data_IF_653569835357
#
_entry.id   IF_653569835357
#
_cell.length_a   1.000
_cell.length_b   1.000
_cell.length_c   1.000
_cell.angle_alpha   90.00
_cell.angle_beta   90.00
_cell.angle_gamma   90.00
#
_symmetry.space_group_name_H-M   'P 1'
#
loop_
_entity.id
_entity.type
_entity.pdbx_description
1 polymer ?
#
# COMPACT_ATOMS: atom_id res chain seq x y z
N UNK A 1 19.43 6.71 15.28
CA UNK A 1 19.67 5.52 14.24
C UNK A 1 21.10 5.21 14.72
N UNK A 2 22.17 4.43 15.12
CA UNK A 2 23.56 3.81 15.34
C UNK A 2 24.21 4.75 13.95
N UNK A 3 25.13 5.08 13.87
CA UNK A 3 26.01 5.16 12.97
C UNK A 3 26.84 4.30 12.66
N UNK A 4 27.03 3.90 11.35
CA UNK A 4 27.70 2.22 10.59
C UNK A 4 28.95 1.93 11.35
N UNK A 5 29.18 3.09 11.88
CA UNK A 5 30.82 2.76 12.71
C UNK A 5 30.54 2.01 14.35
N UNK A 6 29.58 2.67 14.85
CA UNK A 6 28.57 2.18 16.22
C UNK A 6 28.10 0.76 15.47
N UNK A 7 27.37 0.28 14.82
CA UNK A 7 27.02 -0.75 13.93
C UNK A 7 28.22 -2.43 14.09
N UNK A 8 29.61 -1.57 12.99
CA UNK A 8 30.58 -2.22 13.33
C UNK A 8 31.69 -2.85 14.35
N UNK A 9 31.30 -1.86 15.49
CA UNK A 9 31.67 -1.66 16.70
C UNK A 9 31.18 -2.70 17.51
N UNK A 10 29.92 -2.94 17.17
CA UNK A 10 29.14 -3.68 17.90
C UNK A 10 29.00 -5.21 17.45
N UNK A 11 29.35 -4.75 16.14
CA UNK A 11 29.44 -6.41 15.53
C UNK A 11 30.44 -6.77 15.93
N UNK A 12 31.52 -6.65 16.51
CA UNK A 12 32.84 -6.56 16.86
C UNK A 12 32.86 -7.16 18.37
N UNK A 13 32.12 -6.70 18.96
CA UNK A 13 31.54 -6.74 20.38
C UNK A 13 31.18 -8.12 20.14
N UNK A 14 29.72 -7.94 19.68
CA UNK A 14 28.94 -9.59 19.24
C UNK A 14 30.32 -10.53 19.04
N UNK A 15 30.89 -10.94 17.76
CA UNK A 15 31.65 -12.01 17.97
C UNK A 15 33.05 -11.81 18.97
N UNK A 16 32.92 -11.18 19.63
CA UNK A 16 34.21 -11.31 20.77
C UNK A 16 33.02 -12.51 21.81
N UNK A 17 32.06 -12.39 21.90
CA UNK A 17 31.30 -13.30 23.05
C UNK A 17 31.79 -14.45 23.10
N UNK A 18 31.91 -15.51 24.03
CA UNK A 18 31.97 -17.08 24.13
C UNK A 18 30.49 -17.37 24.11
N UNK A 19 30.54 -18.45 23.31
CA UNK A 19 29.46 -19.44 23.33
C UNK A 19 28.14 -19.61 24.37
N UNK A 20 28.58 -19.61 25.42
CA UNK A 20 27.49 -19.04 26.01
C UNK A 20 27.01 -17.94 26.40
N UNK A 21 27.68 -16.43 26.26
CA UNK A 21 26.89 -15.59 26.19
C UNK A 21 26.27 -15.23 24.69
N UNK A 22 26.84 -15.36 23.64
CA UNK A 22 26.27 -15.65 22.35
C UNK A 22 25.12 -16.55 22.33
N UNK A 23 24.89 -17.58 23.02
CA UNK A 23 23.73 -18.32 23.06
C UNK A 23 22.48 -17.32 23.78
N UNK A 24 22.83 -17.05 24.77
CA UNK A 24 21.81 -16.12 26.38
C UNK A 24 21.85 -14.92 24.99
N UNK A 25 22.20 -14.24 23.47
CA UNK A 25 21.97 -13.19 23.08
C UNK A 25 20.86 -13.70 22.11
N UNK A 26 21.55 -14.67 21.13
CA UNK A 26 20.57 -15.15 20.37
C UNK A 26 18.94 -15.75 21.02
N UNK A 27 19.01 -16.20 22.13
CA UNK A 27 17.43 -16.21 22.66
C UNK A 27 16.96 -14.99 23.11
N UNK A 28 17.58 -13.74 23.21
CA UNK A 28 17.10 -12.71 24.00
C UNK A 28 16.62 -11.98 22.58
N UNK A 29 17.52 -12.44 21.20
CA UNK A 29 17.05 -11.43 20.01
C UNK A 29 16.09 -12.11 19.63
N UNK A 30 15.58 -13.61 19.66
CA UNK A 30 14.50 -14.51 19.33
C UNK A 30 13.17 -13.99 20.13
N UNK A 31 13.49 -14.17 21.31
CA UNK A 31 12.30 -13.84 22.29
C UNK A 31 11.80 -12.81 21.31
N UNK A 32 12.66 -11.15 22.06
CA UNK A 32 12.37 -10.02 21.36
C UNK A 32 11.64 -9.90 19.64
N UNK A 33 12.11 -10.84 19.20
CA UNK A 33 11.73 -10.80 18.05
C UNK A 33 9.90 -11.43 17.37
N UNK A 34 9.79 -12.23 18.60
CA UNK A 34 8.24 -13.04 18.63
C UNK A 34 7.63 -11.85 19.59
N UNK A 35 8.06 -11.39 20.45
CA UNK A 35 7.12 -10.14 20.76
C UNK A 35 6.91 -8.68 20.17
N UNK A 36 7.66 -8.57 19.26
CA UNK A 36 7.24 -7.48 18.21
C UNK A 36 6.74 -8.42 17.26
N UNK A 37 6.86 -9.52 16.72
CA UNK A 37 5.98 -9.75 15.96
C UNK A 37 4.03 -10.22 16.63
N UNK A 38 4.29 -10.27 17.66
CA UNK A 38 3.00 -10.29 18.40
C UNK A 38 2.08 -9.10 18.78
N UNK A 39 2.94 -7.75 18.78
CA UNK A 39 2.68 -6.67 18.91
C UNK A 39 2.18 -6.22 17.73
N UNK A 40 3.21 -6.51 16.50
CA UNK A 40 2.24 -6.22 15.49
C UNK A 40 1.21 -6.60 14.79
N UNK A 41 1.45 -7.77 14.83
CA UNK A 41 -0.17 -8.95 14.78
C UNK A 41 -1.81 -8.19 15.81
N UNK A 42 -1.18 -8.02 16.67
CA UNK A 42 -2.22 -7.53 17.51
C UNK A 42 -2.42 -5.77 17.03
N UNK A 43 -1.26 -4.77 16.29
CA UNK A 43 -2.12 -3.61 15.51
C UNK A 43 -2.76 -4.39 14.38
N UNK A 44 -2.34 -5.12 14.05
CA UNK A 44 -3.28 -5.47 12.55
C UNK A 44 -4.34 -5.55 12.64
N UNK A 45 -4.56 -6.36 13.32
CA UNK A 45 -5.53 -7.05 14.19
C UNK A 45 -6.50 -5.95 14.62
N UNK A 46 -6.40 -4.74 15.34
CA UNK A 46 -7.42 -3.97 16.21
C UNK A 46 -7.53 -3.08 14.55
N UNK A 47 -6.34 -2.80 13.29
CA UNK A 47 -6.81 -1.83 12.64
C UNK A 47 -8.10 -2.38 11.80
N UNK A 48 -7.64 -3.21 11.35
CA UNK A 48 -8.15 -4.19 10.64
C UNK A 48 -9.88 -4.53 10.90
N UNK A 49 -9.69 -4.29 12.30
CA UNK A 49 -11.34 -4.22 13.30
C UNK A 49 -11.86 -2.85 13.29
N UNK A 50 -11.45 -2.05 13.18
CA UNK A 50 -11.63 -0.72 12.50
C UNK A 50 -12.76 -0.26 11.72
N UNK A 51 -13.21 0.94 11.75
CA UNK A 51 -13.99 1.33 10.28
C UNK A 51 -13.33 2.53 9.81
N UNK A 52 -13.45 2.33 8.59
CA UNK A 52 -13.08 3.45 7.60
C UNK A 52 -12.21 4.85 7.59
N UNK A 53 -13.66 5.66 8.69
CA UNK A 53 -13.06 6.71 9.34
C UNK A 53 -12.56 6.83 10.61
N UNK A 54 -12.24 5.83 11.16
CA UNK A 54 -11.44 5.73 12.79
C UNK A 54 -10.50 4.87 12.16
N UNK A 55 -9.98 4.53 11.27
CA UNK A 55 -8.73 4.48 10.46
C UNK A 55 -8.28 5.56 9.64
N UNK A 56 -9.38 6.35 8.76
CA UNK A 56 -8.57 7.84 8.80
C UNK A 56 -8.14 8.67 9.93
N UNK A 57 -8.83 8.40 10.49
CA UNK A 57 -8.51 9.57 12.14
C UNK A 57 -6.53 8.82 12.48
N UNK A 58 -6.68 7.87 12.20
CA UNK A 58 -5.57 7.33 12.78
C UNK A 58 -4.04 7.42 12.08
N UNK A 59 -4.42 7.42 10.72
CA UNK A 59 -3.54 7.69 9.83
C UNK A 59 -3.07 9.22 10.07
N UNK A 60 -4.60 10.19 10.48
CA UNK A 60 -4.30 11.62 10.99
C UNK A 60 -2.60 11.33 12.14
N UNK A 61 -3.34 10.68 13.27
CA UNK A 61 -2.76 10.98 14.09
C UNK A 61 -1.16 10.20 14.39
N UNK A 62 -0.98 9.45 13.78
CA UNK A 62 0.39 8.57 13.42
C UNK A 62 0.89 9.30 12.58
N UNK A 63 0.97 9.92 11.12
CA UNK A 63 1.54 10.49 10.40
C UNK A 63 1.46 12.01 10.25
N UNK A 64 0.80 12.96 10.93
CA UNK A 64 0.95 14.01 10.83
C UNK A 64 1.29 14.76 11.99
N UNK A 65 2.55 15.25 11.92
CA UNK A 65 2.88 16.52 12.77
C UNK A 65 2.95 17.48 12.59
N UNK A 66 2.31 18.07 13.41
CA UNK A 66 1.39 19.77 13.02
C UNK A 66 2.91 20.85 13.82
N UNK A 67 3.07 21.61 12.57
CA UNK A 67 2.24 22.45 11.57
C UNK A 67 2.79 21.74 10.19
N UNK A 68 3.94 21.41 9.69
CA UNK A 68 4.43 21.14 8.79
C UNK A 68 5.26 19.67 8.18
N UNK A 69 4.63 18.61 8.87
CA UNK A 69 5.34 17.23 8.37
C UNK A 69 4.08 16.26 8.00
N UNK A 70 3.86 15.89 6.73
CA UNK A 70 3.09 14.78 6.81
C UNK A 70 3.75 13.29 6.15
N UNK A 71 4.28 12.28 7.19
CA UNK A 71 4.90 11.41 6.85
C UNK A 71 3.90 10.52 5.98
N UNK A 72 4.04 10.26 4.49
CA UNK A 72 3.26 9.42 3.72
C UNK A 72 3.42 8.57 3.63
N UNK A 73 4.81 7.69 3.98
CA UNK A 73 4.91 6.13 4.84
C UNK A 73 4.80 5.96 5.71
N UNK A 74 4.60 6.39 6.89
CA UNK A 74 3.78 6.09 7.82
C UNK A 74 1.80 5.88 7.42
N UNK A 75 1.83 7.37 7.41
CA UNK A 75 0.13 6.77 6.56
C UNK A 75 -0.52 5.75 5.39
N UNK A 76 0.86 5.31 4.50
CA UNK A 76 0.52 4.42 3.79
C UNK A 76 0.59 2.98 4.60
N UNK A 77 1.43 2.68 5.71
CA UNK A 77 1.68 1.50 5.98
C UNK A 77 0.19 1.09 6.68
N UNK A 78 -0.52 2.43 7.64
CA UNK A 78 -1.42 2.17 8.77
C UNK A 78 -2.53 1.57 7.59
N UNK A 79 -2.58 2.67 6.37
CA UNK A 79 -3.72 1.75 5.55
C UNK A 79 -3.96 0.23 4.98
N UNK A 80 -2.44 0.13 4.85
CA UNK A 80 -2.33 -1.44 4.38
C UNK A 80 -2.53 -2.14 5.50
N UNK A 81 -2.16 -1.92 6.52
CA UNK A 81 -2.08 -2.66 7.84
C UNK A 81 -3.71 -2.66 7.92
N UNK A 82 -4.46 -1.80 8.32
CA UNK A 82 -5.98 -2.23 8.21
C UNK A 82 -6.54 -2.77 7.05
N UNK A 83 -6.22 -3.15 5.72
CA UNK A 83 -6.23 -3.50 4.70
C UNK A 83 -7.01 -2.95 3.86
N UNK A 84 -6.83 -1.33 3.75
CA UNK A 84 -7.07 -0.86 2.25
C UNK A 84 -6.52 -1.42 1.21
N UNK A 85 -6.93 -1.89 0.37
CA UNK A 85 -6.37 -2.35 -1.02
C UNK A 85 -6.51 -1.09 -2.25
N UNK A 86 -5.04 -0.97 -2.67
CA UNK A 86 -4.70 0.03 -3.44
C UNK A 86 -5.60 -0.47 -4.99
N UNK A 87 -6.86 0.21 -5.67
CA UNK A 87 -7.59 0.07 -6.91
C UNK A 87 -6.31 0.08 -7.75
N UNK A 88 -6.62 -0.36 -8.90
CA UNK A 88 -5.82 -0.15 -9.94
C UNK A 88 -6.05 1.35 -10.42
N UNK A 89 -5.07 2.34 -10.90
CA UNK A 89 -5.34 3.51 -11.23
C UNK A 89 -6.64 3.55 -12.57
N UNK A 90 -7.55 4.17 -12.12
CA UNK A 90 -9.08 4.08 -13.46
C UNK A 90 -8.08 5.03 -14.44
N UNK A 91 -8.69 3.82 -15.38
CA UNK A 91 -8.17 3.99 -17.15
C UNK A 91 -9.66 4.75 -17.73
N UNK A 92 -9.60 6.18 -18.67
CA UNK A 92 -10.77 7.02 -19.22
C UNK A 92 -10.54 6.46 -20.80
N UNK A 93 -11.48 5.79 -21.29
CA UNK A 93 -11.92 5.47 -22.58
C UNK A 93 -13.16 6.71 -23.24
N UNK A 94 -13.10 7.03 -24.28
CA UNK A 94 -14.19 7.50 -24.89
C UNK A 94 -14.50 7.11 -25.99
N UNK A 95 -15.55 6.74 -25.90
CA UNK A 95 -16.35 5.72 -27.06
C UNK A 95 -17.02 6.42 -28.27
N UNK A 96 -17.07 6.78 -29.45
CA UNK A 96 -17.18 7.92 -30.15
C UNK A 96 -18.01 6.55 -31.51
N UNK A 97 -19.48 6.86 -31.24
CA UNK A 97 -20.87 6.04 -31.76
C UNK A 97 -20.84 6.89 -33.19
N UNK A 98 -21.06 6.19 -34.13
CA UNK A 98 -21.37 6.23 -35.88
C UNK A 98 -22.68 6.80 -36.05
N UNK A 99 -23.81 6.37 -35.25
CA UNK A 99 -25.61 6.80 -35.74
C UNK A 99 -25.08 8.32 -36.08
N UNK A 100 -24.52 8.95 -35.57
CA UNK A 100 -24.86 11.09 -34.87
C UNK A 100 -23.63 11.37 -34.87
N UNK A 101 -22.41 11.32 -34.95
CA UNK A 101 -21.33 11.98 -35.50
C UNK A 101 -21.67 12.79 -34.16
N UNK A 102 -21.91 13.01 -32.99
CA UNK A 102 -21.72 14.30 -32.13
C UNK A 102 -21.86 13.26 -30.61
N UNK A 103 -22.49 11.61 -30.67
CA UNK A 103 -22.51 11.59 -29.65
C UNK A 103 -20.82 10.76 -28.83
N UNK A 104 -20.54 11.26 -28.06
CA UNK A 104 -19.27 10.76 -26.94
C UNK A 104 -19.69 10.02 -25.68
N UNK A 105 -19.60 8.92 -25.39
CA UNK A 105 -19.83 8.42 -24.06
C UNK A 105 -18.11 8.41 -23.52
N UNK A 106 -17.87 8.77 -22.56
CA UNK A 106 -16.39 8.41 -21.45
C UNK A 106 -16.98 8.05 -20.26
N UNK A 107 -15.84 7.00 -20.16
CA UNK A 107 -16.53 5.44 -19.13
C UNK A 107 -14.59 5.86 -18.62
N UNK A 108 -14.68 5.58 -17.24
CA UNK A 108 -13.62 5.21 -16.74
C UNK A 108 -13.99 4.24 -15.17
N UNK A 109 -12.83 3.40 -15.21
CA UNK A 109 -12.76 2.09 -14.71
C UNK A 109 -11.37 1.32 -15.38
N UNK A 110 -11.55 0.07 -14.63
CA UNK A 110 -10.18 -0.79 -14.70
C UNK A 110 -9.67 -1.10 -16.14
N UNK A 111 -8.74 -0.88 -16.36
CA UNK A 111 -7.95 -1.79 -17.71
C UNK A 111 -9.13 -2.74 -18.41
N UNK A 112 -8.85 -3.58 -17.65
CA UNK A 112 -9.68 -4.61 -17.86
C UNK A 112 -10.88 -4.95 -17.88
N UNK A 113 -11.77 -3.98 -17.18
CA UNK A 113 -13.26 -3.68 -17.71
C UNK A 113 -13.51 -2.89 -18.89
N UNK A 114 -12.89 -2.15 -18.87
CA UNK A 114 -12.69 -0.99 -20.23
C UNK A 114 -12.50 -2.09 -21.89
N UNK A 115 -11.28 -2.74 -21.35
CA UNK A 115 -11.23 -3.32 -22.54
C UNK A 115 -12.18 -4.37 -22.94
N UNK A 116 -12.58 -4.87 -22.16
CA UNK A 116 -14.16 -6.02 -21.83
C UNK A 116 -15.41 -5.66 -22.85
N UNK A 117 -15.19 -4.23 -22.21
CA UNK A 117 -16.08 -2.93 -23.00
C UNK A 117 -16.15 -2.76 -24.19
N UNK A 118 -14.91 -2.71 -24.57
CA UNK A 118 -14.50 -2.03 -25.69
C UNK A 118 -14.51 -3.60 -27.21
N UNK A 119 -14.41 -4.50 -26.34
CA UNK A 119 -14.72 -5.93 -27.35
C UNK A 119 -16.32 -6.20 -27.58
N UNK A 120 -17.15 -6.17 -26.39
CA UNK A 120 -18.63 -6.07 -26.62
C UNK A 120 -18.95 -5.04 -27.43
N UNK A 121 -18.85 -3.64 -27.12
CA UNK A 121 -18.79 -2.47 -27.90
C UNK A 121 -19.11 -3.26 -29.66
N UNK A 122 -17.71 -2.94 -29.80
CA UNK A 122 -17.10 -3.28 -31.02
C UNK A 122 -17.64 -4.66 -31.76
N UNK A 123 -18.36 -5.72 -31.28
CA UNK A 123 -19.13 -6.61 -31.89
C UNK A 123 -20.31 -6.31 -32.08
N UNK A 124 -21.11 -5.27 -31.26
CA UNK A 124 -22.75 -4.95 -31.11
C UNK A 124 -22.98 -3.81 -32.20
N UNK A 125 -22.12 -2.96 -32.27
CA UNK A 125 -21.74 -1.65 -32.99
C UNK A 125 -20.50 -1.75 -34.28
N UNK A 126 -21.08 -1.92 -35.70
CA UNK A 126 -20.22 -1.49 -37.07
C UNK A 126 -19.59 -0.11 -36.80
N UNK A 127 -18.47 0.04 -37.09
CA UNK A 127 -17.31 1.36 -37.50
C UNK A 127 -17.63 1.98 -35.76
N UNK A 128 -17.48 1.71 -34.66
CA UNK A 128 -17.18 2.27 -33.14
C UNK A 128 -15.66 2.07 -33.25
N UNK A 129 -15.09 3.43 -32.78
CA UNK A 129 -14.16 4.09 -32.81
C UNK A 129 -13.76 4.62 -31.09
N UNK A 130 -12.35 4.20 -30.74
CA UNK A 130 -12.21 5.07 -28.99
C UNK A 130 -11.01 5.08 -29.16
N UNK A 131 -10.61 5.87 -28.43
CA UNK A 131 -9.64 6.92 -27.87
C UNK A 131 -9.32 6.61 -26.46
N UNK A 132 -8.22 6.60 -25.99
CA UNK A 132 -7.65 6.50 -24.84
C UNK A 132 -8.07 7.93 -24.52
N UNK A 133 -8.54 8.56 -23.26
CA UNK A 133 -7.73 9.49 -22.61
C UNK A 133 -6.70 9.54 -21.92
N UNK A 134 -5.92 10.88 -22.36
CA UNK A 134 -4.78 11.39 -21.37
C UNK A 134 -5.11 11.50 -20.13
#
# INVERSE_FOLDING_TARGET
MLKDTELDELARAVAALGDEDAGRLDEAVRERRRAKAEVKAARIAALRAMDDHAVIDEVMRESVEYPKRWESEVALKVLRDAGFVRQPAETTVTFLFPWDGENAVTVSGSKDDLDLLQVILAARISDLRSSKGA
#
